data_IF_188201043050
#
_entry.id   IF_188201043050
#
_cell.length_a   1.000
_cell.length_b   1.000
_cell.length_c   1.000
_cell.angle_alpha   90.00
_cell.angle_beta   90.00
_cell.angle_gamma   90.00
#
_symmetry.space_group_name_H-M   'P 1'
#
loop_
_entity.id
_entity.type
_entity.pdbx_description
1 polymer ?
#
# COMPACT_ATOMS: atom_id res chain seq x y z
N UNK A 1 4.79 -23.49 18.85
CA UNK A 1 5.49 -23.24 19.81
C UNK A 1 4.78 -23.18 20.89
N UNK A 2 4.16 -23.56 22.08
CA UNK A 2 3.13 -23.20 22.78
C UNK A 2 4.62 -22.39 23.42
N UNK A 3 3.55 -20.65 23.17
CA UNK A 3 4.43 -19.86 23.97
C UNK A 3 4.07 -20.15 25.92
N UNK A 4 4.37 -20.91 26.38
CA UNK A 4 4.06 -21.36 27.33
C UNK A 4 4.54 -20.41 28.50
N UNK A 5 3.54 -20.19 29.62
CA UNK A 5 4.15 -19.48 31.12
C UNK A 5 5.13 -20.10 31.55
N UNK A 6 6.28 -19.85 31.13
CA UNK A 6 7.48 -20.67 31.79
C UNK A 6 7.55 -20.29 33.09
N UNK A 7 7.81 -18.77 33.18
CA UNK A 7 7.79 -18.28 34.82
C UNK A 7 6.09 -19.05 35.58
N UNK A 8 5.24 -18.54 35.18
CA UNK A 8 4.16 -19.32 36.13
C UNK A 8 4.12 -20.74 36.31
N UNK A 9 5.17 -21.67 35.55
CA UNK A 9 5.61 -22.96 35.47
C UNK A 9 6.49 -23.12 36.55
N UNK A 10 7.39 -22.24 36.55
CA UNK A 10 8.76 -22.69 37.38
C UNK A 10 7.80 -22.22 38.75
N UNK A 11 7.64 -20.74 39.15
CA UNK A 11 6.62 -21.03 40.18
C UNK A 11 5.69 -21.90 40.55
N UNK A 12 4.94 -22.62 39.78
CA UNK A 12 4.16 -23.83 40.21
C UNK A 12 5.17 -25.02 41.09
N UNK A 13 5.82 -25.30 40.26
CA UNK A 13 6.81 -26.31 40.49
C UNK A 13 8.06 -26.17 41.71
N UNK A 14 8.16 -24.73 41.95
CA UNK A 14 8.37 -24.77 43.47
C UNK A 14 7.86 -24.40 44.89
N UNK A 15 6.02 -23.79 44.29
CA UNK A 15 5.36 -23.87 45.29
C UNK A 15 4.53 -25.00 45.63
N UNK A 16 3.53 -26.13 44.77
CA UNK A 16 2.94 -26.64 44.83
C UNK A 16 3.47 -27.87 46.08
N UNK A 17 5.04 -28.29 45.64
CA UNK A 17 5.59 -29.60 46.56
C UNK A 17 5.37 -28.52 48.33
N UNK A 18 6.23 -27.43 48.14
CA UNK A 18 5.71 -26.52 49.10
C UNK A 18 4.51 -26.49 50.12
N UNK A 19 2.89 -26.95 49.59
CA UNK A 19 2.18 -27.15 50.04
C UNK A 19 1.83 -28.68 50.13
N UNK A 20 3.12 -29.58 50.48
CA UNK A 20 2.06 -30.99 49.89
C UNK A 20 1.76 -31.20 49.23
N UNK A 21 1.93 -30.77 47.54
CA UNK A 21 0.90 -30.74 46.49
C UNK A 21 1.97 -31.91 44.98
N UNK A 22 1.25 -32.48 44.60
CA UNK A 22 1.93 -33.19 43.03
C UNK A 22 2.20 -32.23 42.05
N UNK A 23 3.61 -31.51 41.74
CA UNK A 23 3.33 -30.50 40.74
C UNK A 23 2.91 -31.09 39.41
N UNK A 24 3.43 -32.27 39.25
CA UNK A 24 3.02 -32.76 37.70
C UNK A 24 1.47 -32.97 37.81
N UNK A 25 0.53 -33.15 38.40
CA UNK A 25 -0.73 -33.61 38.51
C UNK A 25 -1.35 -32.10 38.42
N UNK A 26 -1.10 -31.08 39.50
CA UNK A 26 -2.09 -30.29 39.10
C UNK A 26 -1.57 -28.71 38.87
N UNK A 27 -0.25 -28.68 37.79
CA UNK A 27 0.13 -28.04 36.81
C UNK A 27 -0.34 -27.82 36.21
N UNK A 28 -0.94 -28.88 35.07
CA UNK A 28 -1.70 -29.31 33.92
C UNK A 28 -3.55 -28.57 33.98
N UNK A 29 -4.07 -28.26 35.31
CA UNK A 29 -5.17 -27.95 35.92
C UNK A 29 -5.04 -26.74 36.42
N UNK A 30 -4.33 -25.94 36.62
CA UNK A 30 -3.77 -24.79 36.97
C UNK A 30 -3.86 -24.03 34.96
N UNK A 31 -2.63 -24.24 34.90
CA UNK A 31 -2.35 -23.84 33.54
C UNK A 31 -3.70 -24.24 32.43
N UNK A 32 -4.61 -25.08 32.02
CA UNK A 32 -5.53 -25.03 31.23
C UNK A 32 -6.95 -23.90 31.39
N UNK A 33 -6.90 -24.08 33.04
CA UNK A 33 -8.38 -23.09 33.56
C UNK A 33 -7.84 -21.57 33.17
N UNK A 34 -6.48 -21.50 33.52
CA UNK A 34 -6.47 -19.57 33.27
C UNK A 34 -6.50 -19.15 31.88
N UNK A 35 -6.95 -20.51 31.13
CA UNK A 35 -7.23 -20.09 29.50
C UNK A 35 -8.46 -20.00 29.29
N UNK A 36 -9.40 -20.86 30.26
CA UNK A 36 -11.22 -20.48 29.75
C UNK A 36 -11.87 -19.51 30.92
N UNK A 37 -11.59 -19.35 32.15
CA UNK A 37 -12.54 -18.72 33.44
C UNK A 37 -11.94 -18.80 34.62
N UNK A 38 -11.70 -17.53 34.92
CA UNK A 38 -11.30 -17.40 36.60
C UNK A 38 -12.06 -18.42 37.48
N UNK A 39 -13.35 -18.42 37.17
CA UNK A 39 -14.48 -19.22 38.40
C UNK A 39 -13.80 -20.42 38.35
N UNK A 40 -12.95 -21.12 37.06
CA UNK A 40 -12.54 -22.58 36.72
C UNK A 40 -11.13 -22.50 37.87
N UNK A 41 -10.54 -21.63 38.12
CA UNK A 41 -9.34 -21.15 39.05
C UNK A 41 -10.16 -21.58 40.39
N UNK A 42 -11.08 -20.80 41.07
CA UNK A 42 -11.57 -21.10 41.96
C UNK A 42 -11.94 -22.20 42.69
N UNK A 43 -12.61 -22.99 41.75
CA UNK A 43 -12.68 -24.41 42.32
C UNK A 43 -11.45 -25.14 42.11
N UNK A 44 -10.34 -25.13 41.38
CA UNK A 44 -9.25 -25.64 41.23
C UNK A 44 -8.52 -25.29 42.98
N UNK A 45 -8.67 -23.96 43.62
CA UNK A 45 -7.74 -23.77 44.14
C UNK A 45 -8.41 -24.31 45.26
N UNK A 46 -10.26 -24.33 45.55
CA UNK A 46 -10.47 -25.02 46.61
C UNK A 46 -10.61 -26.38 46.89
N UNK A 47 -10.00 -27.19 45.59
CA UNK A 47 -9.76 -28.71 45.28
C UNK A 47 -7.98 -28.49 45.88
N UNK A 48 -7.19 -27.96 45.40
CA UNK A 48 -6.03 -27.96 45.93
C UNK A 48 -5.64 -27.68 47.72
N UNK A 49 -6.83 -26.40 48.32
CA UNK A 49 -7.05 -26.41 49.70
C UNK A 49 -7.12 -28.02 50.37
N UNK A 50 -8.08 -28.82 50.08
CA UNK A 50 -9.11 -29.68 50.56
C UNK A 50 -8.22 -30.91 50.47
N UNK A 51 -7.02 -31.32 49.12
CA UNK A 51 -5.82 -32.14 49.01
C UNK A 51 -4.78 -31.64 49.68
N UNK A 52 -4.53 -30.69 50.36
CA UNK A 52 -2.99 -29.85 51.04
C UNK A 52 -3.52 -30.51 52.54
N UNK A 53 -2.57 -31.87 52.76
CA UNK A 53 -3.02 -32.28 54.10
C UNK A 53 -2.27 -31.26 55.16
N UNK A 54 -1.56 -30.62 54.94
CA UNK A 54 -1.17 -29.89 55.58
C UNK A 54 -1.17 -28.29 55.95
N UNK A 55 -2.23 -27.71 55.02
CA UNK A 55 -2.35 -26.44 54.52
C UNK A 55 -4.15 -26.36 54.68
N UNK A 56 -4.99 -27.38 54.85
CA UNK A 56 -6.29 -27.49 54.62
C UNK A 56 -7.09 -26.12 54.90
N UNK A 57 -6.35 -25.81 56.50
CA UNK A 57 -7.39 -24.69 57.83
C UNK A 57 -6.49 -23.76 56.89
N UNK A 58 -5.70 -23.25 56.01
CA UNK A 58 -4.94 -21.99 56.01
C UNK A 58 -5.44 -21.43 54.52
N UNK A 59 -6.78 -20.60 54.70
CA UNK A 59 -7.42 -19.90 53.79
C UNK A 59 -6.60 -18.81 52.81
N UNK A 60 -5.53 -18.25 53.84
CA UNK A 60 -4.36 -17.33 53.71
C UNK A 60 -3.64 -17.70 52.25
N UNK A 61 -3.25 -18.64 52.72
CA UNK A 61 -2.33 -19.37 51.91
C UNK A 61 -2.63 -19.54 50.86
N UNK A 62 -3.94 -20.14 50.34
CA UNK A 62 -4.10 -20.56 49.14
C UNK A 62 -4.50 -19.36 48.37
N UNK A 63 -5.34 -18.07 49.27
CA UNK A 63 -5.70 -16.72 48.38
C UNK A 63 -4.62 -16.38 48.02
N UNK A 64 -3.73 -16.42 48.56
CA UNK A 64 -2.18 -15.66 48.35
C UNK A 64 -1.81 -16.84 47.01
N UNK A 65 -1.67 -17.73 46.80
CA UNK A 65 -1.25 -18.05 45.62
C UNK A 65 -2.20 -18.13 44.57
N UNK A 66 -3.33 -18.63 44.73
CA UNK A 66 -4.21 -17.64 43.65
C UNK A 66 -3.59 -16.23 42.68
N UNK A 67 -3.76 -15.07 43.75
CA UNK A 67 -3.23 -14.33 43.74
C UNK A 67 -1.87 -14.09 42.57
N UNK A 68 -0.81 -14.71 43.25
CA UNK A 68 0.18 -14.48 42.97
C UNK A 68 0.19 -15.23 41.35
N UNK A 69 -0.83 -16.44 41.19
CA UNK A 69 -0.79 -17.35 39.74
C UNK A 69 -1.37 -16.04 38.79
N UNK A 70 -2.50 -15.56 39.19
CA UNK A 70 -3.32 -14.19 38.74
C UNK A 70 -2.38 -13.36 38.21
N UNK A 71 -1.26 -12.93 38.83
CA UNK A 71 -0.35 -11.94 38.64
C UNK A 71 0.36 -12.19 37.42
N UNK A 72 0.80 -13.71 37.73
CA UNK A 72 2.22 -14.08 36.53
C UNK A 72 1.58 -14.70 35.30
N UNK A 73 0.60 -14.72 35.16
CA UNK A 73 -0.47 -15.05 34.16
C UNK A 73 -0.96 -13.83 33.10
N UNK A 74 -1.60 -12.87 33.89
CA UNK A 74 -1.90 -11.43 33.71
C UNK A 74 -0.81 -10.62 33.11
N UNK A 75 0.77 -10.62 33.56
CA UNK A 75 2.15 -9.94 33.80
C UNK A 75 2.69 -10.80 31.63
N UNK A 76 2.37 -12.10 31.85
CA UNK A 76 2.89 -12.74 30.85
C UNK A 76 2.09 -12.59 29.22
N UNK A 77 0.43 -12.26 29.53
CA UNK A 77 -0.39 -12.04 28.64
C UNK A 77 0.02 -10.74 28.22
N UNK A 78 -0.12 -9.82 28.95
CA UNK A 78 0.17 -8.14 28.77
C UNK A 78 1.97 -8.83 27.56
N UNK A 79 3.30 -9.22 28.09
CA UNK A 79 4.59 -9.60 27.82
C UNK A 79 3.91 -9.81 26.32
N UNK A 80 3.22 -11.29 25.58
CA UNK A 80 3.01 -11.31 24.45
C UNK A 80 2.27 -10.54 23.89
N UNK A 81 1.24 -9.98 24.29
CA UNK A 81 0.44 -8.29 23.54
C UNK A 81 1.39 -7.52 23.07
N UNK A 82 2.27 -7.15 23.88
CA UNK A 82 3.42 -6.31 23.34
C UNK A 82 3.75 -6.62 22.29
N UNK A 83 4.97 -7.81 22.54
CA UNK A 83 5.80 -8.57 21.57
C UNK A 83 4.62 -8.76 20.43
N UNK A 84 3.77 -8.92 20.52
CA UNK A 84 2.73 -9.54 18.67
C UNK A 84 2.56 -7.73 18.54
N UNK A 85 2.24 -7.05 19.37
CA UNK A 85 2.50 -5.55 18.37
C UNK A 85 3.82 -5.08 18.04
N UNK A 86 5.01 -5.31 18.49
CA UNK A 86 6.26 -4.87 17.99
C UNK A 86 5.96 -5.83 16.66
N UNK A 87 6.18 -7.34 16.78
CA UNK A 87 5.89 -8.06 15.43
C UNK A 87 5.22 -7.42 14.38
N UNK A 88 4.10 -7.10 15.27
CA UNK A 88 3.49 -6.29 13.87
C UNK A 88 3.71 -5.10 13.38
N UNK A 89 4.21 -3.88 14.54
CA UNK A 89 5.06 -2.69 13.70
C UNK A 89 6.76 -3.07 12.77
N UNK A 90 7.22 -3.91 13.79
CA UNK A 90 8.25 -4.72 12.14
C UNK A 90 7.82 -4.86 11.16
N UNK A 91 6.86 -5.70 10.98
CA UNK A 91 6.07 -6.23 9.72
C UNK A 91 5.51 -5.29 8.53
N UNK A 92 5.24 -4.25 9.40
CA UNK A 92 4.68 -2.61 8.55
C UNK A 92 5.46 -1.92 7.84
N UNK A 93 6.98 -1.18 9.41
CA UNK A 93 8.00 -0.81 8.38
C UNK A 93 8.81 -1.58 7.43
N UNK A 94 8.90 -2.78 7.32
CA UNK A 94 9.53 -4.15 6.75
C UNK A 94 8.49 -3.55 4.85
N UNK A 95 7.56 -3.76 5.58
CA UNK A 95 6.65 -3.52 4.01
C UNK A 95 6.79 -2.15 3.55
N UNK A 96 6.53 -1.46 4.35
CA UNK A 96 6.74 0.19 3.74
C UNK A 96 8.09 0.57 3.06
N UNK A 97 9.30 -0.12 3.77
CA UNK A 97 10.74 0.01 3.27
C UNK A 97 10.77 -1.11 2.07
N UNK A 98 9.95 -2.12 1.76
CA UNK A 98 9.98 -2.85 0.05
C UNK A 98 9.26 -2.27 -0.75
N UNK A 99 7.93 -1.48 -0.49
CA UNK A 99 7.31 -0.64 -1.53
C UNK A 99 8.19 0.60 -1.76
N UNK A 100 8.88 1.44 -1.32
CA UNK A 100 9.70 2.42 -1.39
C UNK A 100 10.86 1.79 -2.15
N UNK A 101 11.60 0.70 -1.63
CA UNK A 101 12.61 0.32 -2.75
C UNK A 101 12.17 -0.62 -3.98
N UNK A 102 10.88 -1.07 -4.38
CA UNK A 102 10.67 -0.92 -5.70
C UNK A 102 9.63 0.34 -6.47
N UNK A 103 9.36 1.45 -5.75
CA UNK A 103 8.87 2.23 -6.13
C UNK A 103 10.18 3.29 -6.73
N UNK A 104 11.49 3.04 -5.94
CA UNK A 104 12.58 3.93 -6.60
C UNK A 104 13.39 2.96 -7.44
N UNK A 105 13.37 1.68 -7.68
CA UNK A 105 13.76 0.76 -8.43
C UNK A 105 12.99 1.22 -9.90
N UNK A 106 12.05 0.99 -9.91
CA UNK A 106 10.95 1.82 -10.63
C UNK A 106 11.09 3.08 -11.48
N UNK A 107 11.17 4.38 -10.93
CA UNK A 107 11.39 5.56 -11.35
C UNK A 107 13.41 5.33 -12.24
N UNK A 108 14.01 4.35 -11.58
CA UNK A 108 15.58 4.46 -12.12
C UNK A 108 15.43 3.72 -13.71
N UNK A 109 14.12 2.75 -13.62
CA UNK A 109 14.18 2.14 -14.68
C UNK A 109 13.29 2.27 -15.92
N UNK A 110 12.42 3.25 -15.40
CA UNK A 110 12.00 4.73 -15.92
C UNK A 110 12.53 5.42 -16.93
N UNK A 111 13.61 6.00 -15.75
CA UNK A 111 14.63 7.33 -16.29
C UNK A 111 15.98 6.54 -17.48
N UNK A 112 16.33 5.37 -17.36
CA UNK A 112 17.02 4.09 -17.91
C UNK A 112 16.59 4.37 -19.44
N UNK A 113 15.19 4.14 -19.69
CA UNK A 113 14.69 3.78 -20.61
C UNK A 113 14.16 5.13 -21.48
N UNK A 114 14.03 6.28 -20.44
CA UNK A 114 14.08 7.27 -20.87
C UNK A 114 15.06 8.08 -22.22
N UNK A 115 16.55 7.60 -20.93
CA UNK A 115 17.77 8.11 -21.72
C UNK A 115 18.47 7.25 -22.39
N UNK A 116 17.76 5.88 -22.76
CA UNK A 116 18.12 5.14 -24.28
C UNK A 116 17.17 5.49 -25.51
N UNK A 117 15.50 6.43 -25.20
CA UNK A 117 14.78 6.89 -25.94
C UNK A 117 15.24 7.60 -26.58
N UNK A 118 16.46 8.80 -25.94
CA UNK A 118 16.94 10.09 -26.02
C UNK A 118 18.13 9.62 -27.21
N UNK A 119 18.93 8.71 -26.54
CA UNK A 119 19.85 8.64 -27.53
C UNK A 119 19.88 7.76 -28.58
N UNK A 120 18.93 6.98 -29.06
CA UNK A 120 18.11 6.63 -30.77
C UNK A 120 17.58 7.78 -30.94
N UNK A 121 16.70 8.88 -30.54
CA UNK A 121 16.71 10.00 -30.88
C UNK A 121 17.86 10.71 -31.66
N UNK A 122 18.22 10.82 -30.73
CA UNK A 122 19.50 11.92 -31.59
C UNK A 122 20.59 11.11 -32.32
N UNK A 123 20.25 9.70 -32.10
CA UNK A 123 21.44 9.21 -33.33
C UNK A 123 20.49 8.86 -34.44
N UNK A 124 19.29 9.13 -34.29
CA UNK A 124 18.26 8.89 -35.62
C UNK A 124 18.28 10.32 -36.56
N UNK A 125 18.37 11.37 -36.09
CA UNK A 125 18.45 12.60 -36.44
C UNK A 125 19.74 12.79 -37.25
N UNK A 126 18.93 13.38 -39.02
CA UNK A 126 20.01 14.03 -39.70
C UNK A 126 21.04 15.17 -39.28
N UNK A 127 22.09 14.88 -39.47
CA UNK A 127 23.29 15.71 -39.05
C UNK A 127 22.89 17.59 -39.48
N UNK A 128 21.73 17.38 -40.83
CA UNK A 128 21.20 18.88 -41.24
C UNK A 128 20.06 19.23 -40.00
N UNK A 129 19.51 18.46 -39.32
CA UNK A 129 18.37 18.88 -38.57
C UNK A 129 19.05 18.62 -36.98
N UNK A 130 20.13 18.46 -36.75
CA UNK A 130 20.76 18.61 -35.53
C UNK A 130 21.84 20.06 -35.56
N UNK A 131 22.09 20.44 -36.48
CA UNK A 131 22.68 21.56 -37.01
C UNK A 131 21.92 23.07 -37.08
N UNK A 132 20.51 22.86 -37.31
CA UNK A 132 19.36 23.53 -37.43
C UNK A 132 19.10 23.73 -35.93
N UNK A 133 18.89 22.61 -34.69
CA UNK A 133 18.74 22.73 -33.84
C UNK A 133 19.77 23.62 -32.75
N UNK A 134 20.84 23.23 -33.54
CA UNK A 134 22.70 23.98 -32.37
C UNK A 134 21.98 25.53 -32.94
N UNK A 135 21.76 26.06 -34.14
CA UNK A 135 21.70 27.16 -34.55
C UNK A 135 20.60 27.77 -33.83
N UNK A 136 19.40 27.48 -33.60
CA UNK A 136 18.45 27.46 -33.36
C UNK A 136 17.93 27.33 -31.58
N UNK A 137 18.84 27.21 -30.82
CA UNK A 137 18.50 26.58 -29.52
C UNK A 137 18.89 27.37 -28.76
N UNK A 138 18.33 27.88 -28.04
CA UNK A 138 18.50 29.32 -27.60
C UNK A 138 19.03 28.80 -26.38
N UNK A 139 20.09 29.41 -26.33
CA UNK A 139 21.50 29.48 -25.07
C UNK A 139 20.96 29.54 -23.89
N UNK A 140 20.84 28.54 -23.01
CA UNK A 140 19.69 29.14 -21.83
C UNK A 140 20.73 29.37 -20.40
N UNK A 141 21.50 30.16 -20.94
CA UNK A 141 22.51 30.77 -20.29
C UNK A 141 21.56 31.85 -20.18
N UNK A 142 20.90 32.47 -20.47
CA UNK A 142 19.92 33.63 -20.14
C UNK A 142 19.44 33.39 -18.82
N UNK A 143 20.06 33.71 -17.76
CA UNK A 143 19.60 34.00 -16.04
C UNK A 143 18.92 35.33 -15.77
N UNK A 144 18.02 35.25 -14.70
CA UNK A 144 16.41 35.78 -14.76
C UNK A 144 17.01 36.39 -13.70
N UNK A 145 17.19 37.66 -12.86
CA UNK A 145 16.67 38.33 -11.57
C UNK A 145 15.55 37.08 -10.85
N UNK A 146 15.04 37.62 -9.52
CA UNK A 146 13.95 37.63 -9.02
C UNK A 146 12.33 38.33 -9.62
N UNK A 147 13.09 39.24 -10.08
CA UNK A 147 11.74 40.33 -10.85
C UNK A 147 12.15 39.88 -12.25
N UNK A 148 12.39 38.76 -13.26
CA UNK A 148 11.92 38.57 -14.28
C UNK A 148 12.78 39.06 -15.42
N UNK A 149 13.98 40.31 -14.80
CA UNK A 149 14.30 40.68 -15.59
C UNK A 149 15.59 40.05 -16.17
N UNK A 150 16.28 39.89 -17.67
CA UNK A 150 17.38 39.21 -18.19
C UNK A 150 18.39 40.13 -17.64
N UNK A 151 19.55 39.50 -17.21
CA UNK A 151 21.03 39.64 -16.77
C UNK A 151 21.52 39.44 -17.52
N UNK A 152 22.01 40.09 -18.54
CA UNK A 152 22.94 40.39 -19.81
C UNK A 152 24.50 40.42 -19.32
N UNK A 153 24.87 39.03 -19.53
CA UNK A 153 26.40 38.61 -19.36
C UNK A 153 26.51 38.81 -20.87
N UNK A 154 27.78 40.04 -21.60
CA UNK A 154 27.78 40.89 -22.28
C UNK A 154 28.49 39.66 -23.54
N UNK A 155 27.67 39.10 -24.49
CA UNK A 155 28.04 38.91 -25.73
C UNK A 155 27.45 39.28 -27.05
N UNK A 156 27.85 40.40 -27.64
CA UNK A 156 28.06 40.81 -28.93
C UNK A 156 27.11 40.18 -30.08
N UNK A 157 26.19 41.52 -30.61
CA UNK A 157 26.05 41.37 -32.08
C UNK A 157 24.62 40.49 -32.72
N UNK A 158 23.73 41.23 -32.98
CA UNK A 158 22.99 41.91 -34.09
C UNK A 158 22.27 41.01 -35.08
N UNK A 159 20.94 40.87 -34.76
CA UNK A 159 20.32 40.56 -36.45
C UNK A 159 18.76 41.56 -36.20
N UNK A 160 18.18 41.94 -37.41
CA UNK A 160 16.95 42.79 -37.11
C UNK A 160 15.85 41.58 -36.59
N UNK A 161 15.53 41.91 -35.45
CA UNK A 161 14.25 40.91 -34.60
C UNK A 161 12.95 41.42 -34.88
N UNK A 162 12.53 40.68 -36.38
CA UNK A 162 10.92 40.56 -36.12
C UNK A 162 10.16 40.65 -35.58
N UNK A 163 9.65 41.95 -34.50
CA UNK A 163 9.06 42.33 -33.15
C UNK A 163 7.79 41.57 -32.99
N UNK A 164 8.27 40.73 -32.10
CA UNK A 164 7.29 39.82 -31.12
C UNK A 164 5.66 40.27 -31.61
N UNK A 165 5.08 41.12 -31.83
CA UNK A 165 3.91 41.55 -31.97
C UNK A 165 3.13 40.99 -33.11
N UNK A 166 4.38 41.28 -34.49
CA UNK A 166 3.54 40.51 -35.72
C UNK A 166 3.66 39.02 -35.67
N UNK A 167 4.72 38.26 -34.76
CA UNK A 167 4.68 36.59 -35.03
C UNK A 167 3.76 36.51 -34.11
N UNK A 168 3.08 37.14 -33.24
CA UNK A 168 2.20 36.79 -32.38
C UNK A 168 0.77 36.81 -32.82
N UNK A 169 0.98 37.81 -33.77
CA UNK A 169 -0.41 38.03 -34.21
C UNK A 169 -0.99 37.07 -35.57
N UNK A 170 0.11 36.36 -36.37
CA UNK A 170 0.06 34.99 -37.17
C UNK A 170 -0.11 34.32 -36.19
N UNK A 171 0.57 33.86 -35.26
CA UNK A 171 -0.24 32.49 -34.49
C UNK A 171 -0.88 32.35 -34.44
N UNK A 172 -1.98 33.68 -33.36
CA UNK A 172 -3.15 33.38 -32.96
C UNK A 172 -4.02 33.41 -34.34
N UNK A 173 -4.17 33.85 -35.56
CA UNK A 173 -4.62 33.92 -36.75
C UNK A 173 -4.80 32.22 -36.94
N UNK A 174 -3.67 31.86 -37.13
CA UNK A 174 -3.24 29.92 -37.46
C UNK A 174 -3.75 28.88 -36.54
N UNK A 175 -3.76 29.37 -35.19
CA UNK A 175 -4.51 28.64 -34.31
C UNK A 175 -6.42 28.29 -34.10
N UNK A 176 -6.58 29.70 -34.13
CA UNK A 176 -7.69 30.14 -34.67
C UNK A 176 -8.62 29.31 -35.77
N UNK A 177 -7.63 29.37 -36.19
CA UNK A 177 -8.46 28.51 -37.84
C UNK A 177 -8.79 27.03 -37.71
N UNK A 178 -6.96 26.63 -37.01
CA UNK A 178 -7.20 25.08 -36.72
C UNK A 178 -8.18 24.54 -35.51
N UNK A 179 -8.45 25.63 -34.58
CA UNK A 179 -9.50 25.36 -33.45
C UNK A 179 -11.24 25.27 -34.70
N UNK A 180 -11.40 25.67 -35.56
CA UNK A 180 -12.50 26.26 -36.12
C UNK A 180 -12.12 24.21 -37.17
N UNK A 181 -11.42 23.69 -37.88
CA UNK A 181 -11.37 22.87 -38.55
C UNK A 181 -11.02 21.57 -37.48
N UNK A 182 -10.75 21.56 -36.20
CA UNK A 182 -10.72 20.07 -35.53
C UNK A 182 -12.20 20.26 -34.59
N UNK A 183 -13.09 21.27 -34.62
CA UNK A 183 -14.35 20.87 -33.83
C UNK A 183 -15.69 20.75 -34.58
N UNK A 184 -15.55 20.65 -36.25
CA UNK A 184 -16.20 19.89 -37.51
C UNK A 184 -15.97 18.51 -37.55
N UNK A 185 -14.90 18.17 -37.20
CA UNK A 185 -14.56 16.32 -37.30
C UNK A 185 -15.04 15.49 -35.86
N UNK A 186 -15.20 16.11 -34.76
CA UNK A 186 -15.55 15.33 -33.25
C UNK A 186 -17.06 15.31 -33.52
N UNK A 187 -18.25 16.27 -33.81
CA UNK A 187 -19.49 16.18 -34.47
C UNK A 187 -19.42 15.47 -35.56
N UNK A 188 -19.04 15.10 -36.37
CA UNK A 188 -19.40 14.28 -37.49
C UNK A 188 -19.08 12.91 -36.73
N UNK A 189 -17.80 12.80 -36.77
CA UNK A 189 -17.17 11.38 -35.81
C UNK A 189 -18.13 11.08 -34.50
N UNK A 190 -18.90 11.74 -33.68
CA UNK A 190 -19.74 11.20 -32.74
C UNK A 190 -21.40 10.86 -32.96
N UNK A 191 -21.57 11.34 -34.21
CA UNK A 191 -22.80 10.78 -35.30
C UNK A 191 -22.57 9.93 -35.48
N UNK A 192 -21.40 9.25 -36.48
CA UNK A 192 -21.39 8.56 -36.65
C UNK A 192 -21.42 7.30 -35.83
N UNK A 193 -20.89 7.63 -34.54
CA UNK A 193 -20.29 6.47 -33.88
C UNK A 193 -22.11 6.15 -32.82
N UNK A 194 -22.68 7.14 -32.67
CA UNK A 194 -24.61 7.26 -32.26
C UNK A 194 -25.15 6.09 -33.63
N UNK A 195 -25.00 6.46 -34.86
CA UNK A 195 -25.66 5.58 -36.17
C UNK A 195 -25.13 4.09 -36.03
N UNK A 196 -23.62 4.25 -35.73
CA UNK A 196 -23.14 2.40 -35.53
C UNK A 196 -23.95 1.92 -34.25
N UNK A 197 -24.12 2.18 -33.31
CA UNK A 197 -24.58 1.67 -32.03
C UNK A 197 -25.96 1.66 -32.02
N UNK A 198 -26.95 1.80 -32.65
CA UNK A 198 -27.81 1.98 -33.28
C UNK A 198 -27.93 0.45 -34.23
N UNK A 199 -27.51 0.72 -35.64
CA UNK A 199 -27.23 -0.45 -35.86
C UNK A 199 -27.02 -2.05 -35.37
N UNK A 200 -26.17 -1.67 -34.41
CA UNK A 200 -25.80 -3.28 -33.78
C UNK A 200 -26.94 -3.96 -32.71
N UNK A 201 -27.70 -2.34 -32.35
CA UNK A 201 -28.35 -3.06 -31.04
C UNK A 201 -29.81 -3.51 -31.99
N UNK A 202 -29.98 -3.03 -32.99
CA UNK A 202 -30.90 -3.94 -34.46
C UNK A 202 -30.56 -4.68 -34.28
N UNK A 203 -29.21 -5.08 -35.34
CA UNK A 203 -29.11 -6.88 -35.54
C UNK A 203 -28.99 -7.50 -34.51
N UNK A 204 -28.48 -7.24 -33.46
CA UNK A 204 -28.74 -7.97 -32.05
C UNK A 204 -30.30 -8.96 -31.69
N UNK A 205 -31.32 -7.67 -31.70
CA UNK A 205 -32.80 -8.00 -31.41
C UNK A 205 -33.27 -8.82 -32.71
N UNK A 206 -32.85 -8.79 -33.73
CA UNK A 206 -33.08 -9.29 -35.15
C UNK A 206 -32.71 -10.79 -34.95
N UNK A 207 -31.26 -11.37 -34.43
CA UNK A 207 -30.67 -12.65 -34.44
C UNK A 207 -31.62 -12.84 -33.14
N UNK A 208 -32.08 -12.33 -32.09
CA UNK A 208 -32.79 -13.02 -31.01
C UNK A 208 -33.94 -13.03 -31.23
N UNK A 209 -34.72 -12.52 -32.54
CA UNK A 209 -36.04 -13.06 -33.00
C UNK A 209 -35.84 -13.99 -33.71
N UNK A 210 -34.96 -14.27 -34.79
CA UNK A 210 -34.31 -15.20 -35.20
C UNK A 210 -34.06 -16.76 -34.68
N UNK A 211 -33.96 -16.56 -33.68
CA UNK A 211 -33.66 -17.65 -32.18
C UNK A 211 -34.54 -18.33 -31.98
N UNK A 212 -35.47 -17.54 -31.77
CA UNK A 212 -37.19 -17.36 -31.06
C UNK A 212 -37.29 -18.59 -31.70
N UNK A 213 -37.59 -18.12 -33.06
CA UNK A 213 -38.58 -18.26 -34.35
C UNK A 213 -38.00 -19.86 -34.32
N UNK A 214 -36.58 -19.96 -34.56
CA UNK A 214 -36.41 -21.45 -35.01
C UNK A 214 -36.59 -22.37 -33.56
N UNK A 215 -37.26 -22.00 -32.54
CA UNK A 215 -37.62 -23.48 -31.64
C UNK A 215 -38.60 -23.54 -31.83
N UNK A 216 -39.82 -22.65 -32.03
CA UNK A 216 -41.26 -23.32 -32.20
C UNK A 216 -41.56 -23.93 -33.85
N UNK A 217 -40.34 -24.05 -34.96
CA UNK A 217 -40.83 -24.48 -35.42
C UNK A 217 -40.26 -26.60 -35.21
N UNK A 218 -40.26 -27.07 -34.48
CA UNK A 218 -39.34 -28.05 -34.09
C UNK A 218 -40.46 -28.79 -32.80
N UNK A 219 -41.50 -28.10 -32.56
CA UNK A 219 -42.71 -29.01 -31.74
C UNK A 219 -43.89 -29.56 -33.09
#
# INVERSE_FOLDING_TARGET
MSDENTKLVEFLNEKLPSLDLDSDTYLSYITGSLSTDEEELDEIIQLLQASSESYSEDDDTFQQLKKDILQLHTAFQQEMELKKEQDLQEKLEQMQLKQKQEFEASLLEKEQKQKELQKKREAEMDPAKKALIEQYAYDSSVKYDNDGNIIEEDTGAGEQVIGNKALAEKMNKERSQQLKGAAKASKKDEQAKSKQAKMDKMKQKEERRKRAQKGERKR
#
